data_IF_500678060085
#
_entry.id   IF_500678060085
#
_cell.length_a   1.000
_cell.length_b   1.000
_cell.length_c   1.000
_cell.angle_alpha   90.00
_cell.angle_beta   90.00
_cell.angle_gamma   90.00
#
_symmetry.space_group_name_H-M   'P 1'
#
loop_
_entity.id
_entity.type
_entity.pdbx_description
1 polymer ?
#
# COMPACT_ATOMS: atom_id res chain seq x y z
N UNK A 1 51.29 14.14 -11.85
CA UNK A 1 50.02 14.11 -12.03
C UNK A 1 49.10 13.25 -11.92
N UNK A 2 48.16 13.36 -10.96
CA UNK A 2 47.71 12.42 -10.74
C UNK A 2 46.04 13.34 -11.00
N UNK A 3 45.57 12.33 -12.34
CA UNK A 3 44.29 12.76 -12.86
C UNK A 3 43.31 12.06 -11.86
N UNK A 4 42.52 12.94 -11.21
CA UNK A 4 41.36 12.56 -9.67
C UNK A 4 40.41 12.12 -11.09
N UNK A 5 40.34 10.93 -11.31
CA UNK A 5 38.85 10.92 -12.00
C UNK A 5 37.70 10.73 -11.19
N UNK A 6 37.29 11.78 -11.00
CA UNK A 6 35.82 11.94 -10.18
C UNK A 6 35.11 11.04 -11.02
N UNK A 7 34.68 9.87 -10.57
CA UNK A 7 33.58 8.56 -10.77
C UNK A 7 32.66 9.58 -10.15
N UNK A 8 31.74 10.55 -10.56
CA UNK A 8 30.27 10.87 -10.55
C UNK A 8 29.25 9.34 -10.73
N UNK A 9 29.65 8.77 -9.41
CA UNK A 9 28.17 7.51 -9.47
C UNK A 9 27.36 8.28 -9.50
N UNK A 10 26.64 8.46 -10.63
CA UNK A 10 25.13 8.54 -10.88
C UNK A 10 24.49 7.38 -9.93
N UNK A 11 24.77 7.28 -8.83
CA UNK A 11 24.07 6.42 -8.31
C UNK A 11 22.50 6.82 -8.89
N UNK A 12 21.96 6.06 -9.57
CA UNK A 12 20.69 5.92 -10.43
C UNK A 12 20.02 4.87 -9.02
N UNK A 13 19.24 5.81 -7.81
CA UNK A 13 18.51 5.38 -6.74
C UNK A 13 17.34 5.07 -8.01
N UNK A 14 17.62 3.67 -7.83
CA UNK A 14 17.13 2.75 -8.16
C UNK A 14 15.49 2.86 -7.08
N UNK A 15 15.01 4.25 -6.89
CA UNK A 15 14.22 4.14 -5.88
C UNK A 15 13.17 3.06 -6.75
N UNK A 16 12.97 2.20 -5.74
CA UNK A 16 12.12 0.67 -5.76
C UNK A 16 10.68 1.44 -5.58
N UNK A 17 10.25 1.65 -6.09
CA UNK A 17 8.67 2.72 -6.43
C UNK A 17 8.29 2.51 -5.35
N UNK A 18 7.70 2.94 -4.20
CA UNK A 18 6.45 3.07 -3.16
C UNK A 18 5.54 3.76 -4.24
N UNK A 19 4.45 2.77 -3.94
CA UNK A 19 3.27 3.28 -4.62
C UNK A 19 1.83 2.51 -4.72
N UNK A 20 1.11 2.48 -5.61
CA UNK A 20 0.03 1.63 -6.03
C UNK A 20 -0.75 2.31 -7.19
N UNK A 21 -1.36 0.78 -7.63
CA UNK A 21 -2.14 1.07 -8.74
C UNK A 21 -3.76 1.17 -8.50
N UNK A 22 -4.02 1.72 -9.54
CA UNK A 22 -5.48 1.61 -9.62
C UNK A 22 -6.20 1.51 -10.41
N UNK A 23 -7.31 0.61 -10.71
CA UNK A 23 -8.24 0.50 -11.66
C UNK A 23 -9.65 0.78 -11.50
N UNK A 24 -9.67 1.80 -12.35
CA UNK A 24 -11.28 2.11 -12.73
C UNK A 24 -12.17 1.71 -13.59
N UNK A 25 -12.33 0.22 -14.07
CA UNK A 25 -13.19 0.07 -15.27
C UNK A 25 -14.64 1.13 -15.23
N UNK A 26 -15.06 0.96 -16.36
CA UNK A 26 -16.38 1.50 -16.59
C UNK A 26 -18.07 1.06 -15.53
N UNK A 27 -17.50 -0.39 -15.22
CA UNK A 27 -18.40 -0.50 -14.27
C UNK A 27 -17.83 -2.31 -13.53
N UNK A 28 -18.44 -1.72 -11.96
CA UNK A 28 -18.23 -2.42 -10.70
C UNK A 28 -17.54 -2.07 -9.87
N UNK A 29 -17.18 -0.25 -10.00
CA UNK A 29 -16.03 0.29 -9.36
C UNK A 29 -14.67 0.43 -9.58
N UNK A 30 -14.11 0.95 -8.63
CA UNK A 30 -12.46 1.03 -8.59
C UNK A 30 -11.80 0.21 -7.88
N UNK A 31 -10.55 -0.87 -8.20
CA UNK A 31 -9.44 -1.31 -7.10
C UNK A 31 -8.20 -0.74 -7.08
N UNK A 32 -7.94 -0.69 -5.63
CA UNK A 32 -6.72 -0.21 -5.39
C UNK A 32 -5.89 -1.29 -5.09
N UNK A 33 -4.77 -1.42 -5.69
CA UNK A 33 -3.63 -2.32 -5.34
C UNK A 33 -2.56 -1.85 -4.97
N UNK A 34 -1.81 -2.82 -4.16
CA UNK A 34 -0.94 -2.26 -3.14
C UNK A 34 -0.05 -3.31 -2.61
N UNK A 35 1.36 -3.04 -2.09
CA UNK A 35 2.30 -4.15 -1.68
C UNK A 35 1.82 -4.01 0.14
N UNK A 36 1.58 -4.98 0.64
CA UNK A 36 1.16 -5.05 2.03
C UNK A 36 2.39 -3.94 2.79
N UNK A 37 3.41 -3.79 2.15
CA UNK A 37 4.22 -3.02 2.96
C UNK A 37 4.38 -1.78 2.24
N UNK A 38 3.27 -1.03 1.70
CA UNK A 38 3.11 0.08 1.03
C UNK A 38 2.98 1.72 2.35
N UNK A 39 3.23 2.56 2.21
CA UNK A 39 3.10 3.39 3.58
C UNK A 39 1.83 3.71 3.49
N UNK A 40 1.19 3.68 2.54
CA UNK A 40 -0.46 4.10 2.70
C UNK A 40 -1.32 2.83 2.98
N UNK A 41 -0.77 1.72 3.00
CA UNK A 41 -1.20 0.42 3.98
C UNK A 41 -1.32 0.63 5.45
N UNK A 42 -0.24 1.41 5.75
CA UNK A 42 0.14 1.46 7.61
C UNK A 42 -0.59 2.64 7.79
N UNK A 43 -0.05 3.93 6.93
CA UNK A 43 -0.61 4.93 7.80
C UNK A 43 -1.69 5.49 7.50
N UNK A 44 -2.88 5.50 6.26
CA UNK A 44 -3.69 5.37 5.82
C UNK A 44 -5.20 4.80 6.17
N UNK A 45 -4.58 3.32 5.35
CA UNK A 45 -5.44 2.44 5.53
C UNK A 45 -5.63 1.80 6.85
N UNK A 46 -4.99 1.35 7.25
CA UNK A 46 -4.99 0.86 8.50
C UNK A 46 -5.14 1.68 9.78
N UNK A 47 -4.30 3.10 9.89
CA UNK A 47 -5.12 4.56 10.91
C UNK A 47 -6.54 4.47 10.71
N UNK A 48 -7.24 4.22 9.57
CA UNK A 48 -8.74 4.56 9.37
C UNK A 48 -9.66 3.20 10.18
N UNK A 49 -8.90 2.29 10.24
CA UNK A 49 -9.96 1.36 11.04
C UNK A 49 -10.02 1.20 12.50
N UNK A 50 -11.21 1.18 12.80
CA UNK A 50 -11.45 0.95 14.63
C UNK A 50 -10.67 -0.38 14.96
N UNK A 51 -9.97 0.15 16.52
CA UNK A 51 -9.84 -1.18 17.02
C UNK A 51 -9.98 -2.66 16.92
N UNK A 52 -11.36 -2.48 16.80
CA UNK A 52 -11.96 -3.72 16.86
C UNK A 52 -11.81 -4.57 15.91
N UNK A 53 -11.48 -3.59 14.51
CA UNK A 53 -11.63 -4.01 13.46
C UNK A 53 -10.12 -4.70 13.12
N UNK A 54 -9.15 -3.48 13.47
CA UNK A 54 -8.10 -4.18 13.18
C UNK A 54 -7.73 -5.24 14.01
N UNK A 55 -8.47 -5.41 15.38
CA UNK A 55 -7.61 -7.34 16.07
C UNK A 55 -8.34 -8.12 15.37
N UNK A 56 -8.99 -8.38 13.93
CA UNK A 56 -9.34 -9.41 13.38
C UNK A 56 -7.86 -9.75 12.17
N UNK A 57 -6.48 -8.60 11.89
CA UNK A 57 -5.35 -9.38 11.83
C UNK A 57 -5.10 -8.91 10.79
N UNK A 58 -4.97 -7.63 10.20
CA UNK A 58 -4.67 -7.61 8.78
C UNK A 58 -3.21 -7.45 8.29
N UNK A 59 -2.52 -7.58 8.98
CA UNK A 59 -0.74 -7.86 8.57
C UNK A 59 -0.59 -9.19 8.31
N UNK A 60 0.64 -9.39 6.84
CA UNK A 60 0.74 -9.66 6.63
C UNK A 60 2.60 -10.07 6.48
N UNK A 61 2.43 -10.74 6.40
CA UNK A 61 3.99 -11.23 7.37
C UNK A 61 5.04 -12.03 6.46
N UNK A 62 4.96 -12.61 5.89
CA UNK A 62 5.28 -12.69 4.73
C UNK A 62 4.62 -12.16 3.67
N UNK A 63 5.11 -11.51 2.78
CA UNK A 63 4.29 -10.49 1.91
C UNK A 63 4.74 -11.49 0.08
N UNK A 64 6.00 -12.34 -0.36
CA UNK A 64 6.11 -13.01 -1.30
C UNK A 64 4.99 -14.32 -1.26
N UNK A 65 4.32 -14.82 -0.02
CA UNK A 65 3.64 -15.23 0.29
C UNK A 65 2.08 -14.92 -0.72
N UNK A 66 1.83 -15.41 -1.63
CA UNK A 66 0.29 -15.27 -1.86
C UNK A 66 -0.99 -15.91 -1.31
N UNK A 67 -0.55 -16.74 -0.15
CA UNK A 67 -1.34 -17.08 0.85
C UNK A 67 -2.15 -16.27 1.90
N UNK A 68 -0.74 -15.53 2.12
CA UNK A 68 -1.18 -14.64 3.73
C UNK A 68 -1.65 -13.06 2.53
N UNK A 69 -1.23 -12.96 1.70
CA UNK A 69 -1.97 -11.63 1.37
C UNK A 69 -3.47 -11.74 0.40
N UNK A 70 -4.03 -13.24 0.12
CA UNK A 70 -5.10 -13.40 0.12
C UNK A 70 -5.96 -13.65 1.10
N UNK A 71 -5.37 -13.99 2.14
CA UNK A 71 -6.22 -14.16 3.81
C UNK A 71 -6.43 -12.66 4.08
N UNK A 72 -5.59 -12.24 4.12
CA UNK A 72 -6.01 -10.37 4.44
C UNK A 72 -6.86 -9.64 3.41
N UNK A 73 -6.82 -10.13 2.13
CA UNK A 73 -7.56 -9.69 1.34
C UNK A 73 -9.27 -9.98 1.63
N UNK A 74 -9.40 -11.44 1.66
CA UNK A 74 -10.68 -11.94 2.00
C UNK A 74 -11.12 -11.32 3.41
N UNK A 75 -10.24 -10.87 4.59
CA UNK A 75 -10.48 -9.99 5.95
C UNK A 75 -11.09 -8.82 5.65
N UNK A 76 -10.27 -8.01 4.61
CA UNK A 76 -10.72 -6.80 4.23
C UNK A 76 -12.31 -6.99 3.21
N UNK A 77 -12.10 -8.01 2.39
CA UNK A 77 -13.56 -7.96 1.94
C UNK A 77 -15.08 -8.12 2.50
N UNK A 78 -14.31 -8.92 3.91
CA UNK A 78 -15.51 -9.57 4.72
C UNK A 78 -15.79 -8.13 5.79
N UNK A 79 -14.88 -7.55 6.50
CA UNK A 79 -15.00 -6.95 7.75
C UNK A 79 -14.60 -5.68 7.06
N UNK A 80 -14.44 -4.92 5.98
CA UNK A 80 -14.11 -3.63 5.89
C UNK A 80 -15.23 -3.16 5.32
N UNK A 81 -15.85 -1.98 5.74
CA UNK A 81 -17.08 -1.16 5.29
C UNK A 81 -16.81 -0.39 4.12
N UNK A 82 -17.24 -0.45 3.46
CA UNK A 82 -17.34 1.16 2.06
C UNK A 82 -17.10 2.10 2.59
N UNK A 83 -17.59 2.31 3.56
CA UNK A 83 -17.32 3.65 3.96
C UNK A 83 -15.26 3.92 4.67
N UNK A 84 -15.15 3.21 5.27
CA UNK A 84 -13.52 3.42 5.39
C UNK A 84 -12.89 3.68 3.73
N UNK A 85 -13.05 2.49 3.48
CA UNK A 85 -12.65 2.23 2.02
C UNK A 85 -12.45 3.91 1.05
N UNK A 86 -13.68 4.14 1.30
CA UNK A 86 -14.32 5.50 0.48
C UNK A 86 -13.18 6.35 0.88
N UNK A 87 -13.13 7.10 2.58
CA UNK A 87 -12.27 7.75 2.91
C UNK A 87 -10.88 7.06 2.72
N UNK A 88 -10.35 6.26 2.69
CA UNK A 88 -9.39 5.39 1.98
C UNK A 88 -8.33 6.34 0.97
N UNK A 89 -9.68 6.24 -0.02
CA UNK A 89 -9.38 6.59 -1.10
C UNK A 89 -9.11 7.99 -1.55
N UNK A 90 -10.04 8.89 -1.00
CA UNK A 90 -10.16 9.80 -0.70
C UNK A 90 -8.55 11.19 0.01
N UNK A 91 -8.79 10.11 1.17
CA UNK A 91 -7.11 10.17 1.40
C UNK A 91 -5.75 10.19 0.79
N UNK A 92 -5.91 9.05 -0.21
CA UNK A 92 -4.80 8.94 -1.53
C UNK A 92 -4.77 10.14 -1.87
N UNK A 93 -5.93 11.08 -2.35
CA UNK A 93 -5.59 12.74 -3.39
C UNK A 93 -5.62 12.41 -4.74
N UNK A 94 -5.24 11.01 -5.57
CA UNK A 94 -4.85 10.42 -6.50
C UNK A 94 -6.01 10.40 -7.87
N UNK A 95 -7.19 10.08 -7.50
CA UNK A 95 -8.28 10.12 -8.04
C UNK A 95 -9.57 10.54 -7.12
N UNK A 96 -10.74 10.58 -7.55
CA UNK A 96 -11.87 11.26 -7.16
C UNK A 96 -12.73 9.93 -7.24
N UNK A 97 -12.74 9.01 -5.98
CA UNK A 97 -13.80 8.50 -5.69
C UNK A 97 -15.14 8.00 -5.92
N UNK A 98 -15.62 7.82 -7.03
CA UNK A 98 -17.59 7.92 -7.10
C UNK A 98 -18.31 6.72 -7.20
N UNK A 99 -17.46 5.41 -7.48
CA UNK A 99 -17.99 4.49 -7.02
C UNK A 99 -17.40 3.33 -6.05
N UNK A 100 -18.27 2.38 -5.50
CA UNK A 100 -17.65 1.87 -5.04
C UNK A 100 -15.77 1.31 -4.77
N UNK A 101 -15.16 1.50 -3.94
CA UNK A 101 -13.78 1.14 -3.84
C UNK A 101 -13.41 -0.49 -3.08
N UNK A 102 -12.56 -1.04 -4.31
CA UNK A 102 -11.98 -2.51 -3.30
C UNK A 102 -10.58 -1.93 -2.98
N UNK A 103 -9.88 -2.66 -2.23
CA UNK A 103 -8.84 -2.71 -1.62
C UNK A 103 -8.12 -3.77 -2.17
N UNK A 104 -6.98 -3.99 -3.00
CA UNK A 104 -6.27 -5.59 -2.53
C UNK A 104 -4.82 -5.41 -2.59
N UNK A 105 -4.26 -6.28 -1.49
CA UNK A 105 -2.76 -6.28 -1.17
C UNK A 105 -2.69 -7.59 -2.90
N UNK A 106 -1.40 -7.10 -3.50
CA UNK A 106 -0.41 -7.99 -3.82
C UNK A 106 1.13 -8.25 -3.65
N UNK A 107 1.64 -8.97 -4.16
CA UNK A 107 3.22 -8.74 -3.82
C UNK A 107 4.13 -8.54 -4.68
N UNK A 108 3.49 -8.37 -5.95
CA UNK A 108 4.01 -7.44 -6.79
C UNK A 108 2.62 -6.23 -7.34
N UNK A 109 2.77 -5.44 -8.07
CA UNK A 109 2.00 -4.26 -8.75
C UNK A 109 2.55 -4.56 -10.58
N UNK A 110 3.43 -4.93 -11.03
CA UNK A 110 4.09 -5.44 -12.32
C UNK A 110 2.70 -6.14 -13.07
N UNK A 111 2.74 -5.53 -13.99
CA UNK A 111 1.30 -6.74 -14.79
C UNK A 111 0.14 -6.84 -14.31
N UNK A 112 -0.37 -5.56 -13.46
CA UNK A 112 -1.51 -5.47 -13.10
C UNK A 112 -1.99 -3.98 -14.30
N UNK A 113 -3.17 -4.40 -15.23
CA UNK A 113 -3.87 -3.10 -15.83
C UNK A 113 -4.20 -2.24 -15.28
N UNK A 114 -3.63 -1.28 -14.98
CA UNK A 114 -3.82 -0.24 -13.74
C UNK A 114 -3.13 0.93 -13.78
N UNK A 115 -3.67 2.07 -13.80
CA UNK A 115 -2.50 3.68 -13.05
C UNK A 115 -1.68 3.56 -12.33
N UNK A 116 -0.47 3.78 -12.47
CA UNK A 116 0.62 3.66 -11.24
C UNK A 116 0.98 4.95 -10.75
N UNK A 117 0.62 4.88 -9.13
CA UNK A 117 0.58 6.07 -8.38
C UNK A 117 1.74 6.14 -7.48
N UNK A 118 2.81 7.03 -7.02
CA UNK A 118 3.95 6.89 -6.33
C UNK A 118 3.46 7.53 -4.67
N UNK A 119 4.09 6.55 -4.04
CA UNK A 119 3.94 6.88 -2.74
C UNK A 119 4.16 8.27 -2.27
N UNK A 120 3.46 9.32 -1.55
CA UNK A 120 4.19 10.62 -1.10
C UNK A 120 5.31 9.87 0.22
N UNK A 121 5.74 9.10 0.22
CA UNK A 121 6.67 8.39 1.57
C UNK A 121 7.48 7.67 1.33
N UNK A 122 8.94 8.20 1.90
CA UNK A 122 10.41 7.54 1.30
C UNK A 122 10.31 6.12 1.66
N UNK A 123 11.17 4.87 1.60
CA UNK A 123 11.28 4.04 1.73
C UNK A 123 11.67 3.90 3.66
N UNK A 124 12.38 4.84 4.11
CA UNK A 124 12.55 5.09 5.32
C UNK A 124 11.47 5.36 6.63
N UNK A 125 10.52 6.42 5.95
CA UNK A 125 9.14 6.55 6.16
C UNK A 125 8.45 5.32 6.63
N UNK A 126 8.65 4.88 5.87
CA UNK A 126 7.74 3.30 5.55
C UNK A 126 8.37 2.21 6.41
N UNK A 127 9.85 1.87 6.76
CA UNK A 127 9.87 0.85 7.61
C UNK A 127 9.96 1.95 9.14
N UNK A 128 9.82 2.82 9.22
CA UNK A 128 9.86 3.61 10.64
C UNK A 128 8.01 3.40 10.82
N UNK A 129 7.18 3.26 10.47
CA UNK A 129 5.82 3.51 10.39
C UNK A 129 5.16 2.36 10.54
N UNK A 130 5.86 0.95 9.70
CA UNK A 130 5.78 -0.52 10.28
C UNK A 130 5.74 -0.87 11.36
N UNK A 131 7.34 -0.02 12.07
CA UNK A 131 7.53 -0.66 13.25
C UNK A 131 6.65 -0.10 14.26
N UNK A 132 6.85 1.38 14.57
CA UNK A 132 5.43 2.01 15.00
C UNK A 132 4.44 1.33 15.20
N UNK A 133 3.12 0.65 13.71
CA UNK A 133 2.16 0.16 13.82
C UNK A 133 2.57 -1.12 14.31
N UNK A 134 3.75 -2.51 14.58
CA UNK A 134 3.84 -3.43 14.71
C UNK A 134 3.94 -3.66 16.49
N UNK A 135 4.56 -2.07 17.05
CA UNK A 135 5.13 -2.13 18.30
C UNK A 135 3.66 -1.33 19.30
N UNK A 136 2.74 -0.97 18.47
CA UNK A 136 1.59 -0.64 19.22
C UNK A 136 0.03 -1.78 19.32
N UNK A 137 0.59 -3.00 17.99
CA UNK A 137 -1.07 -3.75 17.69
C UNK A 137 -0.20 -4.53 17.52
N UNK A 138 1.04 -5.27 18.14
CA UNK A 138 0.94 -6.17 18.28
C UNK A 138 0.50 -7.22 19.31
N UNK A 139 -0.30 -8.31 19.47
CA UNK A 139 -1.29 -8.75 20.25
C UNK A 139 -0.92 -9.06 21.89
#
# INVERSE_FOLDING_TARGET
MHLLNTWIFVFAITLFATGYKVHCPKEGGCIIYMKPYEPEYYNTFLDLLEPKVLELGFTVDDYKDMYDCNRVNKLIKENVKQSYLMKFARKLKTFEPRSPISLKLAPKLKGLLANTYNSNLTKEDNQLLIWKYLKNFKP
#
